data_IF_994425520870
#
_entry.id   IF_994425520870
#
_cell.length_a   1.000
_cell.length_b   1.000
_cell.length_c   1.000
_cell.angle_alpha   90.00
_cell.angle_beta   90.00
_cell.angle_gamma   90.00
#
_symmetry.space_group_name_H-M   'P 1'
#
loop_
_entity.id
_entity.type
_entity.pdbx_description
1 polymer ?
#
# COMPACT_ATOMS: atom_id res chain seq x y z
N UNK A 1 78.18 -9.55 -5.50
CA UNK A 1 76.74 -9.09 -4.41
C UNK A 1 75.90 -8.80 -5.51
N UNK A 2 74.71 -9.71 -5.90
CA UNK A 2 73.48 -9.83 -6.46
C UNK A 2 72.43 -10.54 -6.00
N UNK A 3 72.60 -11.18 -4.88
CA UNK A 3 71.11 -11.83 -4.33
C UNK A 3 71.03 -11.24 -3.27
N UNK A 4 71.16 -9.95 -3.08
CA UNK A 4 70.12 -9.47 -1.79
C UNK A 4 68.62 -8.74 -2.79
N UNK A 5 68.98 -8.35 -4.12
CA UNK A 5 68.02 -7.90 -4.69
C UNK A 5 66.63 -8.90 -5.39
N UNK A 6 66.95 -9.96 -5.74
CA UNK A 6 66.07 -11.23 -5.80
C UNK A 6 64.97 -11.72 -4.67
N UNK A 7 65.13 -11.72 -3.84
CA UNK A 7 64.54 -12.11 -2.67
C UNK A 7 63.08 -10.94 -2.47
N UNK A 8 63.94 -9.19 -3.00
CA UNK A 8 62.62 -8.27 -2.79
C UNK A 8 61.89 -8.50 -3.85
N UNK A 9 62.44 -8.63 -4.86
CA UNK A 9 61.67 -9.13 -6.50
C UNK A 9 60.79 -10.33 -6.26
N UNK A 10 61.37 -11.14 -5.48
CA UNK A 10 60.15 -12.59 -5.78
C UNK A 10 59.50 -12.45 -4.49
N UNK A 11 59.15 -11.36 -3.52
CA UNK A 11 58.20 -11.03 -2.54
C UNK A 11 57.21 -9.76 -3.44
N UNK A 12 57.28 -9.19 -4.37
CA UNK A 12 56.79 -8.05 -4.80
C UNK A 12 55.97 -8.79 -5.84
N UNK A 13 56.45 -10.18 -6.71
CA UNK A 13 55.76 -10.53 -7.75
C UNK A 13 54.65 -11.37 -6.74
N UNK A 14 55.21 -11.77 -5.81
CA UNK A 14 54.18 -12.93 -4.62
C UNK A 14 52.82 -11.42 -4.66
N UNK A 15 53.27 -10.74 -3.73
CA UNK A 15 51.80 -9.65 -3.26
C UNK A 15 51.53 -9.51 -4.43
N UNK A 16 52.07 -9.13 -5.38
CA UNK A 16 51.11 -8.64 -7.03
C UNK A 16 50.05 -9.72 -7.04
N UNK A 17 50.98 -11.36 -7.14
CA UNK A 17 49.84 -12.08 -7.97
C UNK A 17 48.69 -12.41 -6.69
N UNK A 18 49.17 -12.39 -5.14
CA UNK A 18 47.98 -12.57 -4.25
C UNK A 18 46.77 -11.30 -4.87
N UNK A 19 47.12 -9.81 -4.94
CA UNK A 19 46.39 -9.02 -5.06
C UNK A 19 45.62 -9.06 -6.59
N UNK A 20 46.37 -9.53 -7.61
CA UNK A 20 45.72 -10.18 -8.89
C UNK A 20 44.52 -11.05 -8.52
N UNK A 21 44.80 -12.10 -8.11
CA UNK A 21 44.22 -13.23 -7.30
C UNK A 21 42.28 -12.53 -6.69
N UNK A 22 42.97 -11.99 -5.66
CA UNK A 22 41.71 -11.45 -5.08
C UNK A 22 41.06 -10.11 -6.16
N UNK A 23 41.96 -9.51 -6.93
CA UNK A 23 41.08 -8.74 -8.23
C UNK A 23 40.28 -9.60 -8.80
N UNK A 24 40.69 -10.53 -9.19
CA UNK A 24 39.99 -11.69 -10.29
C UNK A 24 38.86 -12.20 -9.47
N UNK A 25 38.93 -12.96 -8.11
CA UNK A 25 37.70 -13.49 -7.64
C UNK A 25 36.90 -12.51 -7.39
N UNK A 26 36.68 -11.26 -7.32
CA UNK A 26 35.76 -10.05 -6.81
C UNK A 26 35.25 -9.80 -8.03
N UNK A 27 36.37 -9.30 -9.19
CA UNK A 27 35.35 -9.64 -10.72
C UNK A 27 34.20 -10.78 -10.79
N UNK A 28 34.71 -11.49 -10.86
CA UNK A 28 34.16 -12.93 -11.00
C UNK A 28 33.06 -12.93 -9.90
N UNK A 29 32.77 -12.88 -8.80
CA UNK A 29 31.84 -12.27 -8.07
C UNK A 29 31.04 -11.44 -8.47
N UNK A 30 31.43 -10.25 -8.87
CA UNK A 30 30.55 -9.03 -9.18
C UNK A 30 29.98 -9.93 -10.91
N UNK A 31 30.62 -10.31 -11.54
CA UNK A 31 30.21 -10.67 -12.55
C UNK A 31 28.81 -12.00 -12.70
N UNK A 32 28.91 -13.08 -11.88
CA UNK A 32 28.22 -14.12 -11.35
C UNK A 32 27.20 -13.35 -10.73
N UNK A 33 26.93 -11.97 -9.54
CA UNK A 33 25.80 -11.57 -8.99
C UNK A 33 25.11 -10.73 -9.96
N UNK A 34 25.97 -10.11 -11.20
CA UNK A 34 25.16 -9.08 -11.66
C UNK A 34 25.21 -7.67 -11.09
N UNK A 35 26.15 -7.72 -9.97
CA UNK A 35 26.03 -6.25 -8.98
C UNK A 35 27.18 -6.03 -9.25
N UNK A 36 27.63 -4.39 -9.29
CA UNK A 36 28.79 -3.47 -8.94
C UNK A 36 29.42 -3.76 -7.35
N UNK A 37 28.43 -3.54 -6.41
CA UNK A 37 28.53 -3.50 -4.87
C UNK A 37 27.74 -4.91 -4.58
N UNK A 38 28.62 -5.98 -3.90
CA UNK A 38 28.86 -7.09 -3.40
C UNK A 38 28.81 -7.19 -2.00
N UNK A 39 29.84 -6.41 -1.28
CA UNK A 39 30.32 -6.19 0.37
C UNK A 39 29.54 -4.86 0.65
N UNK A 40 29.42 -5.13 1.73
CA UNK A 40 29.19 -3.37 2.45
C UNK A 40 30.94 -2.75 2.90
N UNK A 41 31.92 -3.49 2.33
CA UNK A 41 33.25 -2.35 2.43
C UNK A 41 33.35 -2.05 0.66
N UNK A 42 32.69 -3.07 -0.23
CA UNK A 42 33.17 -2.20 -1.36
C UNK A 42 32.39 -1.10 -1.74
N UNK A 43 33.05 -0.09 -2.07
CA UNK A 43 32.76 1.40 -2.15
C UNK A 43 31.40 2.29 -1.29
N UNK A 44 31.95 1.50 0.14
CA UNK A 44 30.95 2.29 0.82
C UNK A 44 30.44 3.44 1.04
N UNK A 45 30.57 4.63 -0.05
CA UNK A 45 29.66 5.68 -0.51
C UNK A 45 28.36 5.27 -1.31
N UNK A 46 28.87 4.88 -2.49
CA UNK A 46 27.67 4.12 -3.15
C UNK A 46 27.28 2.96 -2.99
N UNK A 47 27.65 2.08 -1.51
CA UNK A 47 27.00 0.85 -0.95
C UNK A 47 25.52 1.67 -0.22
N UNK A 48 26.18 2.87 0.90
CA UNK A 48 25.15 3.63 1.61
C UNK A 48 24.28 4.37 0.96
N UNK A 49 24.53 4.75 -0.11
CA UNK A 49 23.50 5.69 -1.47
C UNK A 49 22.25 4.05 -1.72
N UNK A 50 23.33 3.10 -2.35
CA UNK A 50 21.99 2.13 -2.93
C UNK A 50 21.24 1.37 -1.55
N UNK A 51 21.40 1.83 -0.59
CA UNK A 51 20.89 1.34 0.67
C UNK A 51 19.80 1.85 1.16
N UNK A 52 20.06 3.02 1.15
CA UNK A 52 19.36 4.38 0.91
C UNK A 52 18.22 4.33 0.36
N UNK A 53 18.78 4.33 -0.92
CA UNK A 53 17.76 3.94 -1.81
C UNK A 53 16.96 3.13 -2.42
N UNK A 54 17.12 1.95 -1.73
CA UNK A 54 16.65 0.86 -1.90
C UNK A 54 15.31 1.03 0.09
N UNK A 55 15.84 1.26 0.46
CA UNK A 55 15.07 1.47 2.03
C UNK A 55 13.53 2.81 1.60
N UNK A 56 13.94 4.11 0.44
CA UNK A 56 13.29 4.73 0.32
C UNK A 56 12.53 3.92 -0.92
N UNK A 57 12.94 3.71 -1.85
CA UNK A 57 11.88 2.94 -2.67
C UNK A 57 10.82 1.56 -1.83
N UNK A 58 11.32 0.97 -1.02
CA UNK A 58 10.38 0.30 -0.27
C UNK A 58 9.27 0.99 0.61
N UNK A 59 9.84 2.12 1.39
CA UNK A 59 8.72 3.32 1.72
C UNK A 59 7.83 3.63 0.68
N UNK A 60 8.20 4.08 -0.16
CA UNK A 60 7.28 4.63 -1.35
C UNK A 60 5.83 3.42 -1.83
N UNK A 61 6.90 2.14 -1.89
CA UNK A 61 5.94 1.29 -2.51
C UNK A 61 5.15 0.68 -1.49
N UNK A 62 5.25 0.84 -0.04
CA UNK A 62 4.55 0.82 1.30
C UNK A 62 3.38 1.97 1.01
N UNK A 63 3.99 3.30 0.75
CA UNK A 63 3.32 4.16 0.61
C UNK A 63 2.11 4.13 -0.46
N UNK A 64 2.71 3.86 -1.51
CA UNK A 64 1.47 3.80 -2.52
C UNK A 64 0.45 2.42 -2.22
N UNK A 65 1.12 1.21 -2.04
CA UNK A 65 -0.41 0.59 -1.24
C UNK A 65 -1.47 0.77 -0.27
N UNK A 66 -0.70 1.54 0.79
CA UNK A 66 -1.45 2.76 1.77
C UNK A 66 -2.37 3.42 0.96
N UNK A 67 -2.16 4.13 -0.18
CA UNK A 67 -2.83 5.25 -0.81
C UNK A 67 -3.68 3.96 -1.19
N UNK A 68 -4.00 3.04 -2.11
CA UNK A 68 -4.65 2.18 -2.84
C UNK A 68 -5.70 1.68 -1.98
N UNK A 69 -5.37 1.23 -0.61
CA UNK A 69 -6.12 0.75 0.21
C UNK A 69 -7.72 1.94 0.82
N UNK A 70 -6.86 3.46 0.99
CA UNK A 70 -7.43 4.31 1.47
C UNK A 70 -8.40 4.63 0.25
N UNK A 71 -8.32 4.23 -0.96
CA UNK A 71 -8.92 4.89 -1.92
C UNK A 71 -10.02 3.80 -2.42
N UNK A 72 -10.16 2.56 -2.02
CA UNK A 72 -10.99 1.57 -1.88
C UNK A 72 -11.61 1.50 -0.78
N UNK A 73 -11.14 2.15 0.60
CA UNK A 73 -12.06 2.94 1.65
C UNK A 73 -13.25 3.70 1.28
N UNK A 74 -12.60 4.93 0.39
CA UNK A 74 -13.32 5.95 0.05
C UNK A 74 -14.51 5.15 -1.14
N UNK A 75 -14.10 4.07 -2.05
CA UNK A 75 -15.05 3.79 -2.80
C UNK A 75 -16.17 3.41 -2.53
N UNK A 76 -15.99 2.11 -1.06
CA UNK A 76 -17.00 1.27 -0.58
C UNK A 76 -17.96 2.66 0.36
N UNK A 77 -17.37 3.70 1.22
CA UNK A 77 -18.24 4.85 1.75
C UNK A 77 -19.05 5.18 0.72
N UNK A 78 -18.17 5.86 -0.41
CA UNK A 78 -19.15 6.55 -1.59
C UNK A 78 -20.63 6.03 -2.24
N UNK A 79 -20.23 4.08 -1.85
CA UNK A 79 -21.40 3.23 -2.71
C UNK A 79 -22.15 3.38 -1.37
N UNK A 80 -22.02 3.18 -0.34
CA UNK A 80 -22.74 2.99 1.12
C UNK A 80 -23.80 4.54 1.20
N UNK A 81 -23.24 5.58 0.91
CA UNK A 81 -23.69 6.95 0.97
C UNK A 81 -24.74 7.39 -0.04
N UNK A 82 -24.07 6.52 -1.79
CA UNK A 82 -25.27 6.69 -2.84
C UNK A 82 -26.92 5.49 -2.09
N UNK A 83 -26.55 4.70 -1.65
CA UNK A 83 -27.48 3.81 -1.46
C UNK A 83 -28.48 4.43 -0.34
N UNK A 84 -27.90 4.98 0.70
CA UNK A 84 -28.14 5.84 2.00
C UNK A 84 -29.19 7.14 1.44
N UNK A 85 -28.84 7.77 0.06
CA UNK A 85 -29.61 8.81 -0.50
C UNK A 85 -30.87 8.65 -1.26
N UNK A 86 -30.52 7.19 -2.12
CA UNK A 86 -31.69 6.62 -2.63
C UNK A 86 -32.77 6.53 -1.32
N UNK A 87 -32.36 6.32 -0.91
CA UNK A 87 -33.20 5.73 0.43
C UNK A 87 -33.87 7.22 1.16
N UNK A 88 -33.35 8.05 1.75
CA UNK A 88 -33.79 9.22 2.04
C UNK A 88 -34.62 9.82 0.83
N UNK A 89 -34.38 9.74 -0.74
CA UNK A 89 -35.29 10.44 -1.78
C UNK A 89 -36.66 9.31 -1.67
N UNK A 90 -36.62 8.28 -1.35
CA UNK A 90 -37.78 8.00 -1.41
C UNK A 90 -38.42 7.79 -0.59
N UNK A 91 -37.84 7.87 1.09
CA UNK A 91 -37.95 8.62 2.21
C UNK A 91 -39.05 10.07 1.99
N UNK A 92 -38.63 11.13 1.32
CA UNK A 92 -39.47 12.23 1.00
C UNK A 92 -40.58 11.68 0.10
N UNK A 93 -40.58 11.15 -0.92
CA UNK A 93 -41.59 10.24 -1.69
C UNK A 93 -42.59 9.71 -1.22
N UNK A 94 -42.25 8.81 -0.82
CA UNK A 94 -43.50 8.79 0.97
C UNK A 94 -43.98 9.81 1.65
N UNK A 95 -43.53 10.53 2.06
CA UNK A 95 -43.67 11.68 2.92
C UNK A 95 -44.69 12.43 2.69
N UNK A 96 -44.26 12.67 1.09
CA UNK A 96 -45.12 13.42 0.18
C UNK A 96 -46.52 13.06 -0.22
N UNK A 97 -46.51 11.64 -0.38
CA UNK A 97 -47.74 10.88 -0.70
C UNK A 97 -48.29 11.11 0.83
N UNK A 98 -47.87 10.69 1.36
CA UNK A 98 -48.83 10.61 3.13
C UNK A 98 -49.19 11.84 3.96
N UNK A 99 -48.76 13.09 3.02
CA UNK A 99 -49.46 14.21 3.18
C UNK A 99 -51.37 14.45 2.55
N UNK A 100 -50.59 13.37 0.81
CA UNK A 100 -51.85 14.00 -0.13
C UNK A 100 -53.48 13.32 1.51
N UNK A 101 -54.26 14.16 0.62
CA UNK A 101 -55.40 14.69 1.32
C UNK A 101 -56.22 13.55 1.04
N UNK A 102 -56.11 12.87 -0.23
CA UNK A 102 -57.12 11.67 -0.62
C UNK A 102 -56.63 10.42 -0.42
N UNK A 103 -55.23 10.12 0.31
CA UNK A 103 -55.02 9.34 0.87
C UNK A 103 -55.76 8.29 1.84
N UNK A 104 -56.41 6.94 1.69
CA UNK A 104 -56.99 6.24 2.54
C UNK A 104 -56.16 5.57 3.97
N UNK A 105 -56.96 5.69 4.77
CA UNK A 105 -56.52 5.14 5.77
C UNK A 105 -55.02 3.66 5.80
N UNK A 106 -55.75 2.77 4.98
CA UNK A 106 -55.57 1.45 4.52
C UNK A 106 -53.93 1.69 3.89
N UNK A 107 -53.98 2.88 2.85
CA UNK A 107 -52.38 3.83 2.26
C UNK A 107 -51.71 3.98 3.00
N UNK A 108 -52.29 4.61 4.09
CA UNK A 108 -50.88 5.27 4.60
C UNK A 108 -50.75 4.26 5.69
N UNK A 109 -51.45 3.30 6.09
CA UNK A 109 -50.94 2.47 7.15
C UNK A 109 -49.35 1.29 6.00
N UNK A 110 -50.02 1.26 4.32
CA UNK A 110 -48.82 0.91 3.62
C UNK A 110 -47.77 1.53 3.90
N UNK A 111 -48.03 2.68 3.56
CA UNK A 111 -46.85 3.77 3.33
C UNK A 111 -45.83 3.88 4.31
N UNK A 112 -46.73 3.55 5.90
CA UNK A 112 -46.12 3.83 6.96
C UNK A 112 -45.18 2.34 7.13
N UNK A 113 -45.23 1.48 6.94
CA UNK A 113 -44.89 -0.27 6.81
C UNK A 113 -43.87 0.14 6.00
N UNK A 114 -43.87 0.63 4.90
CA UNK A 114 -42.49 0.90 3.48
C UNK A 114 -41.67 1.82 4.36
N UNK A 115 -41.69 3.08 4.68
CA UNK A 115 -40.69 3.60 5.77
C UNK A 115 -39.92 3.58 6.80
N UNK A 116 -40.67 2.21 7.25
CA UNK A 116 -39.77 1.62 8.38
C UNK A 116 -38.95 0.44 7.98
N UNK A 117 -39.75 -0.50 6.96
CA UNK A 117 -38.02 -1.07 6.36
C UNK A 117 -37.11 -0.17 5.48
N UNK A 118 -37.53 0.68 5.00
CA UNK A 118 -36.40 1.76 4.54
C UNK A 118 -35.69 2.63 5.54
N UNK A 119 -35.96 2.67 6.75
CA UNK A 119 -35.30 3.05 7.47
C UNK A 119 -34.57 2.28 8.21
N UNK A 120 -34.97 0.37 8.49
CA UNK A 120 -34.62 -0.38 9.39
C UNK A 120 -33.75 -0.57 7.73
N UNK A 121 -33.17 -0.84 6.91
CA UNK A 121 -32.09 -1.11 6.05
C UNK A 121 -31.00 0.31 5.90
N UNK A 122 -31.50 1.27 6.03
CA UNK A 122 -31.06 2.45 6.40
C UNK A 122 -29.55 2.18 7.33
N UNK A 123 -30.54 2.15 8.64
CA UNK A 123 -29.92 1.57 9.69
C UNK A 123 -28.89 0.21 9.84
N UNK A 124 -29.11 -0.42 9.03
CA UNK A 124 -28.29 -2.01 8.56
C UNK A 124 -27.15 -1.15 7.63
N UNK A 125 -27.20 -0.45 6.56
CA UNK A 125 -26.01 0.07 5.77
C UNK A 125 -24.92 0.88 6.73
N UNK A 126 -25.78 1.74 7.41
CA UNK A 126 -24.76 2.50 8.29
C UNK A 126 -23.94 1.93 9.35
N UNK A 127 -24.61 0.49 10.21
CA UNK A 127 -23.78 -0.18 10.71
C UNK A 127 -22.81 -1.58 10.36
N UNK A 128 -23.06 -1.74 9.27
CA UNK A 128 -22.50 -2.46 8.27
C UNK A 128 -21.20 -1.56 7.43
N UNK A 129 -21.32 -0.44 7.34
CA UNK A 129 -20.19 0.26 6.78
C UNK A 129 -18.73 0.36 7.99
N UNK A 130 -17.88 -0.64 7.82
CA UNK A 130 -17.18 -1.15 8.61
C UNK A 130 -15.87 -1.12 7.18
N UNK A 131 -14.44 -0.37 7.81
CA UNK A 131 -13.27 -0.69 6.74
C UNK A 131 -12.74 -1.59 8.22
N UNK A 132 -12.03 -2.77 7.63
CA UNK A 132 -11.19 -3.74 8.72
C UNK A 132 -11.44 -3.59 10.15
N UNK A 133 -12.91 -3.87 10.51
CA UNK A 133 -13.44 -3.85 11.41
C UNK A 133 -13.69 -2.63 12.28
N UNK A 134 -13.00 -2.03 11.56
CA UNK A 134 -13.32 -0.05 12.09
C UNK A 134 -14.62 0.67 11.69
N UNK A 135 -15.62 1.30 12.41
CA UNK A 135 -16.91 1.65 11.78
C UNK A 135 -16.35 3.20 10.78
N UNK A 136 -17.08 3.20 9.67
CA UNK A 136 -16.32 4.46 8.97
C UNK A 136 -17.93 5.52 9.51
N UNK A 137 -19.10 5.38 9.14
CA UNK A 137 -20.00 6.24 9.78
C UNK A 137 -20.24 5.59 11.13
N UNK A 138 -19.93 7.08 11.74
CA UNK A 138 -20.87 7.06 12.78
C UNK A 138 -22.08 7.85 12.95
N UNK A 139 -22.81 6.46 13.39
CA UNK A 139 -24.61 7.43 13.43
C UNK A 139 -23.95 8.49 14.92
#
# INVERSE_FOLDING_TARGET
MTSINAGGAFYRVQNEMANNSDRLSQSMLRLASGKQNIAPGDRTASTAVAFAMKAESASLKVGMMNGTEALQSIEMVTNDLSQLNDIVVRLEEIHALGTNAFVTTQDRSALTAEANNLLAEMTRISGDAKWKGNAIIKT
#
